data_IF_028237035587
#
_entry.id   IF_028237035587
#
_cell.length_a   1.000
_cell.length_b   1.000
_cell.length_c   1.000
_cell.angle_alpha   90.00
_cell.angle_beta   90.00
_cell.angle_gamma   90.00
#
_symmetry.space_group_name_H-M   'P 1'
#
loop_
_entity.id
_entity.type
_entity.pdbx_description
1 polymer ?
#
# COMPACT_ATOMS: atom_id res chain seq x y z
N UNK A 1 -8.92 -46.88 7.02
CA UNK A 1 -8.43 -45.77 6.69
C UNK A 1 -9.42 -45.63 5.10
N UNK A 2 -10.31 -44.99 5.34
CA UNK A 2 -11.65 -44.43 4.23
C UNK A 2 -10.42 -43.31 3.70
N UNK A 3 -11.41 -43.99 1.68
CA UNK A 3 -10.80 -42.87 0.95
C UNK A 3 -11.00 -41.18 1.32
N UNK A 4 -11.92 -40.97 2.12
CA UNK A 4 -12.65 -39.70 2.48
C UNK A 4 -11.33 -38.94 3.69
N UNK A 5 -10.76 -40.24 4.29
CA UNK A 5 -10.03 -39.48 5.61
C UNK A 5 -8.30 -38.98 5.06
N UNK A 6 -8.00 -39.95 3.64
CA UNK A 6 -6.98 -39.87 2.91
C UNK A 6 -6.92 -38.02 2.04
N UNK A 7 -8.05 -37.98 1.67
CA UNK A 7 -8.43 -36.25 0.88
C UNK A 7 -8.60 -35.39 1.81
N UNK A 8 -8.73 -35.53 3.07
CA UNK A 8 -8.95 -34.73 4.14
C UNK A 8 -7.31 -34.06 4.80
N UNK A 9 -6.43 -35.33 4.61
CA UNK A 9 -5.32 -35.04 5.56
C UNK A 9 -4.24 -34.04 4.09
N UNK A 10 -4.05 -34.66 3.06
CA UNK A 10 -3.97 -34.11 1.70
C UNK A 10 -4.06 -32.42 1.45
N UNK A 11 -5.65 -32.10 1.85
CA UNK A 11 -6.02 -31.08 1.49
C UNK A 11 -5.47 -29.91 3.00
N UNK A 12 -5.24 -30.14 4.06
CA UNK A 12 -4.68 -30.08 5.06
C UNK A 12 -3.11 -30.08 5.36
N UNK A 13 -2.60 -30.72 4.66
CA UNK A 13 -0.90 -30.63 4.14
C UNK A 13 -0.94 -29.23 3.29
N UNK A 14 -1.55 -29.62 2.15
CA UNK A 14 -1.24 -28.19 0.58
C UNK A 14 -1.93 -26.90 1.92
N UNK A 15 -3.10 -26.92 2.36
CA UNK A 15 -3.12 -25.73 2.85
C UNK A 15 -2.31 -25.32 3.85
N UNK A 16 -1.45 -26.10 5.00
CA UNK A 16 -0.12 -25.67 5.52
C UNK A 16 0.61 -25.27 4.73
N UNK A 17 1.10 -25.90 3.73
CA UNK A 17 2.08 -25.71 2.74
C UNK A 17 2.16 -24.27 2.20
N UNK A 18 0.50 -23.80 1.99
CA UNK A 18 0.21 -22.36 1.17
C UNK A 18 0.08 -21.85 2.27
N UNK A 19 -0.83 -21.59 3.41
CA UNK A 19 -0.03 -21.08 4.59
C UNK A 19 0.94 -20.54 5.57
N UNK A 20 2.17 -21.70 4.99
CA UNK A 20 3.34 -21.24 5.15
C UNK A 20 4.05 -20.63 4.86
N UNK A 21 3.50 -20.88 3.18
CA UNK A 21 3.77 -19.96 2.31
C UNK A 21 4.60 -18.05 2.39
N UNK A 22 5.52 -17.87 2.41
CA UNK A 22 6.19 -16.00 2.62
C UNK A 22 4.85 -15.49 1.67
N UNK A 23 5.07 -15.55 0.51
CA UNK A 23 3.97 -15.20 -0.70
C UNK A 23 2.48 -15.02 0.19
N UNK A 24 2.02 -16.25 0.69
CA UNK A 24 0.70 -16.02 1.39
C UNK A 24 0.47 -14.90 2.51
N UNK A 25 1.48 -15.21 3.32
CA UNK A 25 1.38 -14.23 4.39
C UNK A 25 1.46 -12.82 4.56
N UNK A 26 1.99 -12.70 3.06
CA UNK A 26 2.51 -11.41 2.80
C UNK A 26 1.11 -10.76 2.11
N UNK A 27 0.02 -12.01 1.44
CA UNK A 27 -1.08 -11.33 0.87
C UNK A 27 -2.15 -11.52 1.97
N UNK A 28 -1.88 -12.36 3.04
CA UNK A 28 -3.03 -11.78 3.96
C UNK A 28 -3.14 -10.50 5.31
N UNK A 29 -1.58 -10.33 5.38
CA UNK A 29 -1.06 -9.21 5.51
C UNK A 29 -1.58 -8.05 4.91
N UNK A 30 -1.94 -7.66 3.92
CA UNK A 30 -2.00 -7.04 3.06
C UNK A 30 -4.04 -6.78 2.90
N UNK A 31 -4.58 -7.68 2.76
CA UNK A 31 -5.78 -7.96 2.66
C UNK A 31 -6.48 -7.69 4.30
N UNK A 32 -5.70 -7.88 5.29
CA UNK A 32 -6.29 -7.58 7.12
C UNK A 32 -6.21 -6.00 7.01
N UNK A 33 -5.12 -5.36 6.70
CA UNK A 33 -4.33 -3.92 6.16
C UNK A 33 -5.70 -3.53 5.92
N UNK A 34 -6.33 -3.35 4.87
CA UNK A 34 -7.52 -3.20 3.97
C UNK A 34 -8.58 -3.30 4.97
N UNK A 35 -9.25 -4.11 5.54
CA UNK A 35 -9.85 -5.05 6.17
C UNK A 35 -10.31 -3.66 7.27
N UNK A 36 -8.83 -3.92 7.95
CA UNK A 36 -8.88 -2.33 9.27
C UNK A 36 -8.95 -0.87 8.94
N UNK A 37 -8.36 -0.74 7.55
CA UNK A 37 -8.29 0.48 7.19
C UNK A 37 -10.03 1.06 6.59
N UNK A 38 -10.92 -0.17 6.43
CA UNK A 38 -12.34 -0.24 5.94
C UNK A 38 -13.10 0.14 7.55
N UNK A 39 -12.78 -0.35 7.86
CA UNK A 39 -13.57 -0.49 9.36
C UNK A 39 -13.24 0.28 9.84
N UNK A 40 -11.68 1.21 10.20
CA UNK A 40 -11.39 2.63 10.82
C UNK A 40 -12.19 3.92 9.90
N UNK A 41 -12.34 3.62 8.30
CA UNK A 41 -12.83 4.44 7.77
C UNK A 41 -14.41 4.70 8.19
N UNK A 42 -15.22 3.51 8.23
CA UNK A 42 -16.96 3.43 8.75
C UNK A 42 -17.03 4.18 9.87
N UNK A 43 -16.26 3.57 11.11
CA UNK A 43 -15.98 4.04 12.50
C UNK A 43 -16.17 5.20 12.57
N UNK A 44 -15.24 6.04 11.79
CA UNK A 44 -14.85 7.58 11.92
C UNK A 44 -15.93 8.27 11.02
N UNK A 45 -16.80 7.69 10.31
CA UNK A 45 -17.88 8.48 9.31
C UNK A 45 -19.27 8.80 10.14
N UNK A 46 -19.34 9.52 9.87
CA UNK A 46 -20.62 10.22 10.93
C UNK A 46 -21.92 9.94 10.36
N UNK A 47 -22.19 9.40 9.32
CA UNK A 47 -23.46 8.85 8.31
C UNK A 47 -24.04 7.93 9.10
N UNK A 48 -22.70 7.25 9.04
CA UNK A 48 -22.69 5.68 9.27
C UNK A 48 -23.32 5.81 10.94
N UNK A 49 -22.51 6.39 12.09
CA UNK A 49 -22.65 6.58 13.40
C UNK A 49 -23.87 6.84 13.63
N UNK A 50 -24.60 8.03 13.09
CA UNK A 50 -26.07 8.68 13.20
C UNK A 50 -26.85 7.57 12.59
N UNK A 51 -26.73 6.64 11.36
CA UNK A 51 -27.44 5.67 11.32
C UNK A 51 -27.38 4.66 12.07
N UNK A 52 -26.61 4.17 13.17
CA UNK A 52 -26.37 3.04 14.26
C UNK A 52 -27.46 3.53 14.98
N UNK A 53 -28.41 4.65 15.74
CA UNK A 53 -29.53 5.44 16.02
C UNK A 53 -30.56 4.51 15.69
N UNK A 54 -30.66 4.51 14.35
CA UNK A 54 -31.78 3.97 13.82
C UNK A 54 -31.66 2.21 13.13
N UNK A 55 -30.43 1.59 13.32
CA UNK A 55 -30.46 0.67 12.07
C UNK A 55 -31.22 -0.75 12.73
N UNK A 56 -31.96 -1.01 13.46
CA UNK A 56 -32.80 -1.86 13.51
C UNK A 56 -34.14 -1.53 12.96
N UNK A 57 -34.62 0.05 12.41
CA UNK A 57 -35.73 0.20 11.45
C UNK A 57 -34.86 0.53 9.97
N UNK A 58 -33.93 0.83 9.80
CA UNK A 58 -33.34 0.99 8.26
C UNK A 58 -32.10 0.09 8.35
N UNK A 59 -31.92 -0.97 8.28
CA UNK A 59 -30.66 -1.08 7.82
C UNK A 59 -29.75 -1.54 7.11
N UNK A 60 -30.49 -1.17 5.92
CA UNK A 60 -30.12 -0.56 4.95
C UNK A 60 -28.89 1.12 4.54
N UNK A 61 -29.60 1.86 5.01
CA UNK A 61 -29.18 3.65 5.41
C UNK A 61 -27.73 3.47 5.54
N UNK A 62 -27.40 3.11 7.19
CA UNK A 62 -26.27 2.49 7.62
C UNK A 62 -25.00 1.32 6.58
N UNK A 63 -25.93 0.30 6.53
CA UNK A 63 -24.83 -0.63 5.23
C UNK A 63 -24.47 0.14 4.10
N UNK A 64 -25.38 1.02 3.40
CA UNK A 64 -24.88 1.88 2.51
C UNK A 64 -24.13 2.82 2.48
N UNK A 65 -24.00 3.61 3.63
CA UNK A 65 -23.35 4.77 4.20
C UNK A 65 -21.29 3.98 4.24
N UNK A 66 -21.67 2.67 5.16
CA UNK A 66 -20.35 1.70 5.21
C UNK A 66 -19.52 1.55 4.13
N UNK A 67 -20.42 1.07 2.63
CA UNK A 67 -20.35 0.42 1.68
C UNK A 67 -19.63 1.94 0.95
N UNK A 68 -20.27 3.21 1.03
CA UNK A 68 -20.28 4.09 -0.03
C UNK A 68 -18.98 4.86 0.64
N UNK A 69 -18.54 5.01 1.97
CA UNK A 69 -17.36 5.31 2.69
C UNK A 69 -16.23 4.50 2.21
N UNK A 70 -15.77 2.87 2.41
CA UNK A 70 -15.30 2.27 2.08
C UNK A 70 -14.64 2.31 0.51
N UNK A 71 -16.14 2.33 -0.23
CA UNK A 71 -15.62 2.24 -2.10
C UNK A 71 -14.92 4.01 -2.56
N UNK A 72 -15.61 4.74 -1.60
CA UNK A 72 -14.74 6.49 -2.26
C UNK A 72 -13.52 6.33 -1.48
N UNK A 73 -13.29 5.63 -0.54
CA UNK A 73 -11.50 5.97 0.43
C UNK A 73 -11.08 5.48 -0.35
N UNK A 74 -10.73 3.64 -1.40
CA UNK A 74 -10.32 3.45 -1.60
C UNK A 74 -10.32 3.62 -2.76
N UNK A 75 -11.52 4.36 -3.85
CA UNK A 75 -11.69 4.43 -4.99
C UNK A 75 -10.67 5.89 -5.70
N UNK A 76 -10.68 6.76 -3.52
CA UNK A 76 -10.20 7.86 -4.14
C UNK A 76 -8.25 7.58 -3.89
N UNK A 77 -7.93 6.65 -3.16
CA UNK A 77 -6.33 6.16 -2.77
C UNK A 77 -6.41 5.35 -4.32
N UNK A 78 -7.02 4.83 -5.20
CA UNK A 78 -6.57 4.42 -6.58
C UNK A 78 -6.29 5.35 -7.72
N UNK A 79 -7.28 6.61 -7.56
CA UNK A 79 -7.57 7.40 -8.69
C UNK A 79 -5.80 8.29 -8.06
N UNK A 80 -5.82 8.39 -6.97
CA UNK A 80 -4.86 9.11 -6.38
C UNK A 80 -3.44 8.59 -6.50
N UNK A 81 -3.37 7.08 -6.95
CA UNK A 81 -1.63 6.66 -6.93
C UNK A 81 -1.70 6.17 -8.00
N UNK A 82 -2.77 5.66 -9.13
CA UNK A 82 -2.28 4.58 -10.04
C UNK A 82 -3.03 5.04 -10.95
N UNK A 83 -4.48 5.65 -10.79
CA UNK A 83 -5.23 5.50 -12.30
C UNK A 83 -6.39 6.49 -12.47
N UNK A 84 -6.26 8.02 -12.79
CA UNK A 84 -7.69 8.65 -12.24
C UNK A 84 -8.52 8.55 -14.17
N UNK A 85 -9.59 7.55 -13.56
CA UNK A 85 -10.63 7.79 -14.33
C UNK A 85 -11.81 8.63 -15.00
N UNK A 86 -11.32 9.81 -14.28
CA UNK A 86 -12.25 10.63 -14.02
C UNK A 86 -11.66 11.82 -14.85
N UNK A 87 -10.13 11.41 -15.36
CA UNK A 87 -9.43 12.83 -16.09
C UNK A 87 -10.22 12.73 -17.47
N UNK A 88 -10.04 13.96 -18.24
CA UNK A 88 -10.24 14.95 -19.06
C UNK A 88 -9.34 14.17 -20.47
N UNK A 89 -7.99 13.92 -20.24
CA UNK A 89 -7.03 13.25 -20.76
C UNK A 89 -6.55 12.07 -19.91
N UNK A 90 -5.56 11.79 -21.32
CA UNK A 90 -4.62 10.28 -20.49
C UNK A 90 -3.52 10.94 -20.01
N UNK A 91 -3.03 11.77 -20.33
CA UNK A 91 -1.96 12.06 -19.41
C UNK A 91 -2.40 12.58 -17.85
N UNK A 92 -3.43 13.42 -17.76
CA UNK A 92 -3.88 13.36 -16.45
C UNK A 92 -4.61 11.83 -15.70
N UNK A 93 -4.86 11.13 -16.41
CA UNK A 93 -5.52 9.91 -16.00
C UNK A 93 -4.19 8.73 -15.52
N UNK A 94 -2.90 9.27 -16.25
CA UNK A 94 -1.86 8.25 -15.54
C UNK A 94 -0.67 9.07 -15.13
N UNK A 95 -1.18 10.59 -14.62
CA UNK A 95 -0.20 11.45 -13.94
C UNK A 95 -0.11 10.56 -12.17
N UNK A 96 -1.17 9.93 -11.60
CA UNK A 96 -0.72 9.34 -10.68
C UNK A 96 0.28 8.02 -10.35
N UNK A 97 0.34 7.83 -11.18
CA UNK A 97 0.92 6.51 -11.94
C UNK A 97 2.53 6.67 -11.43
N UNK A 98 2.69 7.65 -12.33
CA UNK A 98 4.20 8.17 -12.55
C UNK A 98 4.36 9.59 -11.41
N UNK A 99 3.78 9.89 -10.49
CA UNK A 99 4.12 10.70 -9.31
C UNK A 99 4.39 9.78 -7.96
N UNK A 100 3.20 8.66 -8.54
CA UNK A 100 4.22 7.16 -7.25
C UNK A 100 5.50 6.73 -7.64
N UNK A 101 5.48 6.44 -8.99
CA UNK A 101 7.29 5.95 -9.56
C UNK A 101 8.16 6.82 -9.27
N UNK A 102 8.00 8.23 -9.06
CA UNK A 102 8.90 9.46 -9.08
C UNK A 102 9.29 9.30 -7.22
N UNK A 103 8.08 9.38 -6.44
CA UNK A 103 8.32 9.24 -4.99
C UNK A 103 9.25 7.95 -4.59
N UNK A 104 8.42 6.98 -5.04
CA UNK A 104 9.22 5.97 -4.93
C UNK A 104 10.62 5.15 -5.04
N UNK A 105 11.05 5.58 -6.31
CA UNK A 105 12.30 5.29 -6.75
C UNK A 105 13.78 5.87 -5.68
N UNK A 106 13.36 6.94 -5.06
CA UNK A 106 14.47 7.00 -4.19
C UNK A 106 13.99 6.22 -2.82
N UNK A 107 13.33 5.76 -2.92
CA UNK A 107 12.88 4.59 -1.42
C UNK A 107 13.19 3.43 -1.57
N UNK A 108 13.24 3.18 -2.92
CA UNK A 108 13.48 1.92 -3.41
C UNK A 108 15.12 1.75 -3.53
N UNK A 109 15.78 2.81 -4.14
CA UNK A 109 17.27 2.90 -3.87
C UNK A 109 17.56 2.91 -2.35
N UNK A 110 17.29 3.20 -1.58
CA UNK A 110 17.51 3.79 -0.06
C UNK A 110 17.29 2.39 0.27
N UNK A 111 16.44 1.61 0.40
CA UNK A 111 15.73 0.27 0.86
C UNK A 111 16.54 -1.09 0.16
N UNK A 112 17.39 -0.79 -1.13
CA UNK A 112 18.27 -1.50 -1.50
C UNK A 112 19.47 -1.45 -0.97
N UNK A 113 20.01 -0.50 -0.68
CA UNK A 113 21.20 -0.30 0.29
C UNK A 113 21.31 -0.54 1.51
N UNK A 114 19.70 -0.43 2.21
CA UNK A 114 19.62 -0.84 3.70
C UNK A 114 19.95 -2.43 3.56
N UNK A 115 19.03 -3.29 2.82
CA UNK A 115 18.81 -4.32 2.78
C UNK A 115 20.35 -4.96 2.15
N UNK A 116 21.09 -4.48 1.27
CA UNK A 116 22.78 -4.95 1.44
C UNK A 116 23.46 -4.47 2.15
N UNK A 117 23.12 -3.89 2.94
CA UNK A 117 24.21 -3.39 4.76
C UNK A 117 23.78 -4.44 5.67
N UNK A 118 22.50 -4.88 5.08
CA UNK A 118 21.91 -5.92 6.64
C UNK A 118 22.48 -7.43 6.29
N UNK A 119 22.73 -7.49 4.88
CA UNK A 119 23.43 -9.05 4.39
C UNK A 119 25.04 -9.15 4.44
N UNK A 120 25.55 -8.35 4.57
CA UNK A 120 26.85 -8.17 5.25
C UNK A 120 27.36 -7.79 6.44
N UNK A 121 25.69 -8.25 7.51
CA UNK A 121 26.01 -7.87 8.84
C UNK A 121 26.32 -6.37 9.61
N UNK A 122 26.16 -5.59 9.01
CA UNK A 122 25.94 -4.19 8.99
C UNK A 122 24.62 -3.59 9.85
N UNK A 123 24.50 -3.25 10.52
CA UNK A 123 23.28 -2.42 11.45
C UNK A 123 23.67 -0.76 10.92
N UNK A 124 22.80 -0.93 10.07
CA UNK A 124 22.52 0.88 9.56
C UNK A 124 21.16 1.66 9.62
N UNK A 125 21.31 2.24 11.16
CA UNK A 125 20.56 3.18 11.89
C UNK A 125 20.13 4.12 11.22
N UNK A 126 21.53 5.17 10.25
CA UNK A 126 21.22 6.22 9.51
C UNK A 126 20.85 6.06 8.26
N UNK A 127 20.10 5.34 8.37
CA UNK A 127 19.60 5.29 6.43
C UNK A 127 19.12 6.59 6.41
N UNK A 128 17.79 7.16 7.07
CA UNK A 128 17.00 8.46 7.02
C UNK A 128 18.04 9.95 6.63
N UNK A 129 19.27 9.30 7.57
CA UNK A 129 20.16 10.62 7.83
C UNK A 129 20.85 10.78 6.49
N UNK A 130 21.59 9.45 5.79
CA UNK A 130 21.51 9.22 4.73
C UNK A 130 21.07 9.64 3.60
N UNK A 131 20.21 9.89 3.13
CA UNK A 131 19.08 9.94 2.74
C UNK A 131 19.05 11.61 2.56
N UNK A 132 19.06 11.99 3.46
CA UNK A 132 18.59 13.42 3.72
C UNK A 132 19.98 14.04 3.34
N UNK A 133 20.74 14.03 3.59
CA UNK A 133 22.16 14.07 3.64
C UNK A 133 22.49 14.40 1.93
N UNK A 134 22.10 13.08 1.38
CA UNK A 134 22.20 12.67 0.14
C UNK A 134 21.09 13.87 -0.85
N UNK A 135 19.77 14.42 -0.69
CA UNK A 135 19.16 14.99 -1.00
C UNK A 135 20.42 16.52 -0.77
N UNK A 136 20.68 16.94 0.39
CA UNK A 136 20.59 18.08 0.10
C UNK A 136 21.91 17.94 -0.85
N UNK A 137 22.86 17.68 -0.65
CA UNK A 137 24.35 17.33 -1.93
C UNK A 137 23.78 17.59 -3.25
N UNK A 138 22.83 16.87 -3.40
CA UNK A 138 22.26 16.77 -4.80
C UNK A 138 21.40 17.97 -4.68
N UNK A 139 20.64 18.54 -4.54
CA UNK A 139 20.26 19.80 -4.66
C UNK A 139 21.61 21.26 -4.77
N UNK A 140 22.20 20.77 -3.80
CA UNK A 140 23.45 21.97 -3.77
C UNK A 140 24.61 21.56 -5.13
N UNK A 141 24.53 20.37 -5.65
CA UNK A 141 25.22 20.22 -6.81
C UNK A 141 24.49 20.88 -8.31
N UNK A 142 22.97 20.25 -8.09
CA UNK A 142 22.39 20.69 -9.55
C UNK A 142 21.97 22.37 -9.54
N UNK A 143 22.19 22.96 -8.19
CA UNK A 143 22.18 24.19 -8.50
C UNK A 143 23.08 25.43 -8.07
N UNK A 144 24.56 24.69 -8.21
CA UNK A 144 25.44 25.63 -7.85
C UNK A 144 26.65 25.41 -8.72
N UNK A 145 26.89 23.73 -9.06
CA UNK A 145 27.78 23.82 -9.99
C UNK A 145 27.09 23.85 -11.50
N UNK A 146 27.83 24.42 -12.22
CA UNK A 146 27.48 24.56 -13.87
C UNK A 146 27.86 22.95 -14.19
N UNK A 147 27.15 22.25 -14.63
CA UNK A 147 27.15 20.78 -15.30
C UNK A 147 27.10 20.83 -16.66
N UNK A 148 28.08 19.99 -17.76
CA UNK A 148 27.69 19.62 -18.80
C UNK A 148 26.33 19.15 -18.89
N UNK A 149 25.69 19.50 -20.16
CA UNK A 149 24.02 18.65 -19.78
C UNK A 149 23.89 17.15 -19.63
N UNK A 150 24.96 16.00 -20.02
CA UNK A 150 24.81 15.06 -19.71
C UNK A 150 25.36 14.62 -17.83
N UNK A 151 25.38 15.67 -17.18
CA UNK A 151 25.83 15.44 -16.01
C UNK A 151 24.62 16.13 -15.25
N UNK A 152 24.11 17.18 -15.69
CA UNK A 152 22.96 17.83 -15.00
C UNK A 152 21.65 17.26 -14.92
#
# INVERSE_FOLDING_TARGET
>A
MTKKEVNQDGFNQAMKEILAGGATRTILSVLLGFLVGAVFMVISNKEFIEGLGYFFSRPGDSLGAAWQVISDGYGALFRGSIYNADADTFEKAIRPLTETLRLATPLIAAGLGIALTFRVGLFNIGGTGQLISGMIFATFVATKVELPFLLH
#
